data_IF_643405434400
#
_entry.id   IF_643405434400
#
_cell.length_a   1.000
_cell.length_b   1.000
_cell.length_c   1.000
_cell.angle_alpha   90.00
_cell.angle_beta   90.00
_cell.angle_gamma   90.00
#
_symmetry.space_group_name_H-M   'P 1'
#
loop_
_entity.id
_entity.type
_entity.pdbx_description
1 polymer ?
#
# COMPACT_ATOMS: atom_id res chain seq x y z
N UNK A 1 18.93 4.63 8.86
CA UNK A 1 18.50 4.00 7.63
C UNK A 1 18.06 4.88 6.72
N UNK A 2 18.42 5.28 5.55
CA UNK A 2 18.06 6.07 4.58
C UNK A 2 17.26 5.09 3.82
N UNK A 3 15.83 5.63 2.84
CA UNK A 3 14.88 4.68 2.41
C UNK A 3 15.46 5.25 1.27
N UNK A 4 15.79 4.15 0.02
CA UNK A 4 15.52 4.53 -1.41
C UNK A 4 14.40 3.90 -2.16
N UNK A 5 13.66 4.92 -2.45
CA UNK A 5 12.57 4.33 -2.99
C UNK A 5 12.70 4.19 -4.29
N UNK A 6 11.65 3.99 -5.54
CA UNK A 6 11.82 4.13 -6.80
C UNK A 6 10.71 5.07 -6.95
N UNK A 7 11.10 6.21 -7.61
CA UNK A 7 10.34 7.60 -8.15
C UNK A 7 9.21 6.52 -8.73
N UNK A 8 7.42 7.66 -8.44
CA UNK A 8 6.52 7.32 -9.51
C UNK A 8 6.84 7.47 -10.39
N UNK A 9 6.36 5.78 -11.87
CA UNK A 9 5.84 5.41 -12.68
C UNK A 9 5.66 6.91 -13.29
N UNK A 10 6.00 6.22 -14.60
CA UNK A 10 6.17 8.15 -15.58
C UNK A 10 5.10 7.59 -16.61
N UNK A 11 4.65 5.95 -16.89
CA UNK A 11 4.33 5.22 -17.83
C UNK A 11 2.96 4.22 -17.27
N UNK A 12 1.91 3.88 -18.05
CA UNK A 12 1.66 2.87 -17.56
C UNK A 12 2.35 1.68 -18.00
N UNK A 13 2.02 1.03 -16.71
CA UNK A 13 2.38 -0.58 -16.70
C UNK A 13 2.12 -1.73 -17.51
N UNK A 14 0.54 -1.43 -18.25
CA UNK A 14 -0.14 -2.07 -19.12
C UNK A 14 -0.01 -1.58 -20.52
N UNK A 15 -0.42 -0.15 -21.06
CA UNK A 15 -0.40 0.06 -21.88
C UNK A 15 0.94 1.00 -22.41
N UNK A 16 2.37 1.32 -21.52
CA UNK A 16 3.48 2.04 -21.86
C UNK A 16 3.11 3.34 -21.67
N UNK A 17 2.21 3.78 -21.94
CA UNK A 17 1.82 5.08 -22.58
C UNK A 17 1.95 6.53 -21.56
N UNK A 18 2.90 7.47 -21.54
CA UNK A 18 3.27 8.29 -20.55
C UNK A 18 2.16 9.22 -19.86
N UNK A 19 2.27 9.22 -18.96
CA UNK A 19 1.38 9.93 -18.06
C UNK A 19 1.21 11.32 -18.20
N UNK A 20 -0.19 11.73 -18.08
CA UNK A 20 -0.05 13.64 -18.53
C UNK A 20 0.19 14.68 -17.14
N UNK A 21 -0.03 15.31 -16.97
CA UNK A 21 -0.17 16.28 -15.67
C UNK A 21 -1.14 16.20 -15.74
N UNK A 22 -2.01 16.63 -14.02
CA UNK A 22 -3.41 15.93 -13.50
C UNK A 22 -4.18 15.07 -13.74
N UNK A 23 -3.53 13.61 -14.83
CA UNK A 23 -4.21 12.70 -14.33
C UNK A 23 -4.11 11.65 -13.38
N UNK A 24 -5.18 11.08 -13.13
CA UNK A 24 -5.21 10.17 -12.16
C UNK A 24 -4.86 8.47 -12.21
N UNK A 25 -3.63 8.17 -11.71
CA UNK A 25 -2.76 7.19 -12.11
C UNK A 25 -3.22 6.25 -10.72
N UNK A 26 -3.76 4.74 -10.74
CA UNK A 26 -4.35 4.07 -9.76
C UNK A 26 -3.18 3.03 -9.78
N UNK A 27 -2.49 3.04 -8.39
CA UNK A 27 -2.00 2.49 -8.28
C UNK A 27 -2.07 0.96 -7.22
N UNK A 28 -1.80 0.07 -8.03
CA UNK A 28 -1.77 -1.31 -7.58
C UNK A 28 -0.66 -2.21 -6.78
N UNK A 29 -0.90 -2.44 -5.83
CA UNK A 29 -0.10 -3.88 -5.19
C UNK A 29 -0.71 -5.01 -5.45
N UNK A 30 0.30 -5.97 -5.76
CA UNK A 30 -0.44 -7.16 -6.22
C UNK A 30 1.02 -8.48 -5.72
N UNK A 31 0.78 -9.95 -5.80
CA UNK A 31 1.34 -10.89 -5.74
C UNK A 31 1.61 -11.21 -7.17
N UNK A 32 2.83 -11.70 -7.50
CA UNK A 32 2.73 -12.28 -9.24
C UNK A 32 3.12 -13.80 -8.51
N UNK A 33 3.14 -14.64 -10.03
CA UNK A 33 2.73 -15.84 -9.89
C UNK A 33 3.89 -16.47 -9.17
N UNK A 34 4.78 -16.11 -8.25
CA UNK A 34 6.06 -16.61 -7.79
C UNK A 34 5.44 -16.23 -6.42
N UNK A 35 4.66 -15.29 -5.79
CA UNK A 35 4.11 -14.89 -4.77
C UNK A 35 4.74 -13.89 -3.86
N UNK A 36 5.65 -12.72 -5.25
CA UNK A 36 6.72 -11.60 -4.98
C UNK A 36 5.70 -10.73 -5.02
N UNK A 37 5.95 -9.79 -4.30
CA UNK A 37 5.18 -8.28 -3.67
C UNK A 37 5.76 -7.52 -5.49
N UNK A 38 4.68 -7.00 -6.30
CA UNK A 38 4.65 -6.19 -7.25
C UNK A 38 3.73 -4.99 -6.90
N UNK A 39 4.61 -3.53 -7.93
CA UNK A 39 3.47 -2.58 -7.81
C UNK A 39 3.17 -2.56 -9.55
N UNK A 40 2.09 -1.86 -10.08
CA UNK A 40 1.45 -1.43 -11.12
C UNK A 40 0.99 -0.65 -10.56
N UNK A 41 1.43 0.93 -11.94
CA UNK A 41 1.17 2.15 -11.99
C UNK A 41 0.33 2.24 -13.22
N UNK A 42 -1.31 2.51 -13.36
CA UNK A 42 -2.32 2.28 -13.97
C UNK A 42 -3.33 3.49 -14.43
N UNK A 43 -3.81 3.89 -15.74
CA UNK A 43 -4.46 4.29 -15.90
C UNK A 43 -5.90 4.18 -15.04
N UNK A 44 -6.76 5.13 -14.91
CA UNK A 44 -8.15 4.38 -14.33
C UNK A 44 -9.13 3.83 -14.89
N UNK A 45 -8.59 3.84 -16.60
CA UNK A 45 -9.72 2.80 -17.53
C UNK A 45 -8.77 1.37 -17.29
N UNK A 46 -7.77 0.84 -17.20
CA UNK A 46 -6.71 0.02 -17.46
C UNK A 46 -6.90 -0.76 -15.86
N UNK A 47 -7.34 0.07 -14.87
CA UNK A 47 -7.06 -0.71 -13.39
C UNK A 47 -8.34 -1.64 -13.26
N UNK A 48 -9.66 -0.85 -13.14
CA UNK A 48 -10.90 -1.63 -13.54
C UNK A 48 -10.66 -3.31 -14.37
N UNK A 49 -10.06 -3.20 -15.37
CA UNK A 49 -9.69 -4.62 -15.74
C UNK A 49 -8.85 -5.37 -15.30
N UNK A 50 -7.76 -4.67 -14.63
CA UNK A 50 -6.76 -5.62 -14.06
C UNK A 50 -6.99 -6.68 -12.83
N UNK A 51 -6.04 -7.74 -13.56
CA UNK A 51 -6.26 -9.19 -12.51
C UNK A 51 -4.78 -9.62 -12.29
N UNK A 52 -4.15 -9.97 -11.31
CA UNK A 52 -2.89 -10.95 -11.03
C UNK A 52 -3.03 -12.33 -10.42
N UNK A 53 -2.53 -12.61 -11.28
CA UNK A 53 -2.44 -14.21 -10.89
C UNK A 53 -2.14 -15.05 -8.90
N UNK A 54 -1.59 -13.47 -8.24
CA UNK A 54 -1.70 -13.56 -6.65
C UNK A 54 -2.07 -13.06 -6.00
N UNK A 55 -3.48 -12.23 -6.82
CA UNK A 55 -4.26 -11.51 -6.33
C UNK A 55 -3.96 -10.22 -5.71
N UNK A 56 -5.01 -9.21 -5.73
CA UNK A 56 -4.36 -7.91 -5.53
C UNK A 56 -5.06 -7.67 -4.03
N UNK A 57 -3.76 -6.63 -3.69
CA UNK A 57 -3.80 -6.59 -1.89
C UNK A 57 -4.29 -5.22 -1.61
N UNK A 58 -4.14 -4.41 -2.67
CA UNK A 58 -4.59 -2.83 -2.25
C UNK A 58 -4.50 -1.93 -3.77
N UNK A 59 -5.07 -1.06 -3.03
CA UNK A 59 -4.95 0.52 -4.71
C UNK A 59 -5.48 1.62 -3.92
N UNK A 60 -4.28 2.37 -4.53
CA UNK A 60 -4.76 3.83 -4.37
C UNK A 60 -4.00 4.34 -5.29
N UNK A 61 -5.09 5.85 -5.30
CA UNK A 61 -4.91 7.09 -6.33
C UNK A 61 -3.78 7.91 -6.22
N UNK A 62 -3.23 8.20 -6.99
CA UNK A 62 -1.84 9.43 -7.15
C UNK A 62 -2.61 10.45 -8.30
N UNK A 63 -2.42 11.89 -8.48
CA UNK A 63 -2.54 12.57 -9.48
C UNK A 63 -0.89 12.68 -10.39
N UNK A 64 -0.85 12.99 -11.23
CA UNK A 64 0.66 13.15 -11.77
C UNK A 64 0.69 15.07 -11.62
N UNK A 65 2.08 15.39 -11.51
CA UNK A 65 1.81 16.64 -10.52
C UNK A 65 3.30 17.16 -11.53
N UNK A 66 2.94 17.93 -11.52
CA UNK A 66 4.56 19.23 -11.95
C UNK A 66 5.81 18.08 -11.73
N UNK A 67 6.61 18.46 -12.90
CA UNK A 67 8.43 17.52 -12.79
C UNK A 67 9.01 18.49 -11.32
N UNK A 68 8.60 19.82 -11.30
CA UNK A 68 8.87 20.54 -10.00
C UNK A 68 8.15 20.33 -8.51
N UNK A 69 7.25 19.54 -8.82
CA UNK A 69 6.02 19.47 -7.46
C UNK A 69 6.30 17.77 -7.48
N UNK A 70 6.41 16.78 -7.92
CA UNK A 70 6.89 15.29 -7.95
C UNK A 70 7.94 15.29 -7.25
N UNK A 71 9.38 16.14 -7.48
CA UNK A 71 10.69 16.24 -6.79
C UNK A 71 10.17 16.62 -5.52
N UNK A 72 9.23 17.49 -4.83
CA UNK A 72 9.00 17.86 -3.84
C UNK A 72 8.13 17.23 -3.05
N UNK A 73 7.18 16.30 -3.78
CA UNK A 73 6.43 15.78 -3.19
C UNK A 73 6.75 14.01 -2.96
N UNK A 74 7.62 13.83 -3.82
CA UNK A 74 8.31 12.12 -3.83
C UNK A 74 8.33 11.84 -2.63
N UNK A 75 9.09 12.46 -1.10
CA UNK A 75 8.93 12.59 0.03
C UNK A 75 7.97 12.43 1.21
N UNK A 76 7.20 13.34 0.95
CA UNK A 76 5.14 13.82 0.93
C UNK A 76 4.22 12.72 1.01
N UNK A 77 4.13 12.13 -0.47
CA UNK A 77 3.35 11.24 -0.90
C UNK A 77 3.93 10.02 -0.34
N UNK A 78 5.23 9.49 0.31
CA UNK A 78 5.87 7.98 0.68
C UNK A 78 4.02 7.89 2.65
N UNK A 79 4.22 8.88 3.11
CA UNK A 79 3.27 8.93 4.29
C UNK A 79 1.76 8.95 3.73
N UNK A 80 1.62 9.61 2.64
CA UNK A 80 -0.12 9.24 2.22
C UNK A 80 0.07 8.34 1.62
N UNK A 81 0.89 7.49 0.85
CA UNK A 81 0.56 6.37 0.20
C UNK A 81 0.22 5.31 1.42
N UNK A 82 1.13 5.25 2.35
CA UNK A 82 1.27 4.12 3.31
C UNK A 82 0.21 4.55 3.76
N UNK A 83 -0.73 5.21 4.56
CA UNK A 83 -1.71 5.59 4.75
C UNK A 83 -2.93 5.00 3.66
N UNK A 84 -3.27 5.30 2.65
CA UNK A 84 -4.02 5.03 1.42
C UNK A 84 -3.60 3.67 1.08
N UNK A 85 -2.75 3.06 1.05
CA UNK A 85 -2.39 1.27 1.44
C UNK A 85 -3.16 0.67 2.44
N UNK A 86 -2.70 1.38 3.25
CA UNK A 86 -3.33 0.60 4.67
C UNK A 86 -4.77 0.57 4.78
N UNK A 87 -5.58 2.07 4.01
CA UNK A 87 -7.21 1.75 4.30
C UNK A 87 -8.10 0.97 2.93
N UNK A 88 -7.12 0.71 1.50
CA UNK A 88 -7.47 0.04 0.83
C UNK A 88 -7.34 -1.31 0.81
N UNK A 89 -6.23 -1.47 1.66
CA UNK A 89 -6.25 -3.35 2.33
C UNK A 89 -7.77 -3.93 3.19
N UNK A 90 -8.17 -2.69 3.67
CA UNK A 90 -9.76 -3.17 4.15
C UNK A 90 -10.64 -3.35 3.02
N UNK A 91 -10.77 -2.69 1.91
CA UNK A 91 -11.81 -2.45 0.82
C UNK A 91 -11.67 -3.35 0.17
N UNK A 92 -10.19 -3.99 -0.18
CA UNK A 92 -10.12 -5.17 -0.94
C UNK A 92 -10.54 -6.56 -0.68
N UNK A 93 -11.58 -7.11 -1.49
CA UNK A 93 -12.13 -8.50 -1.13
C UNK A 93 -11.43 -9.86 -2.12
N UNK A 94 -10.26 -9.76 -2.67
CA UNK A 94 -9.73 -10.56 -3.28
C UNK A 94 -9.34 -11.84 -2.37
N UNK A 95 -9.63 -12.87 -3.05
CA UNK A 95 -9.97 -14.13 -1.30
C UNK A 95 -7.83 -14.68 -1.78
N UNK A 96 -7.51 -14.32 -2.96
CA UNK A 96 -6.16 -15.19 -3.48
C UNK A 96 -4.73 -14.65 -2.68
N UNK A 97 -5.14 -13.29 -2.51
CA UNK A 97 -4.12 -12.10 -1.29
C UNK A 97 -4.37 -11.94 0.04
N UNK A 98 -5.73 -13.00 0.74
CA UNK A 98 -5.96 -12.46 2.08
C UNK A 98 -4.86 -12.83 3.08
N UNK A 99 -3.92 -13.99 2.98
CA UNK A 99 -3.10 -13.77 3.97
C UNK A 99 -2.01 -13.17 3.65
N UNK A 100 -1.67 -12.39 3.10
CA UNK A 100 -0.55 -11.61 2.81
C UNK A 100 -1.30 -10.23 2.84
N UNK A 101 -2.25 -10.13 2.48
CA UNK A 101 -3.18 -8.74 2.88
C UNK A 101 -3.13 -8.90 4.49
N UNK A 102 -3.68 -10.09 5.35
CA UNK A 102 -3.48 -9.83 6.35
C UNK A 102 -2.03 -9.36 7.44
N UNK A 103 -1.26 -10.20 6.85
CA UNK A 103 0.43 -9.85 7.18
C UNK A 103 0.92 -8.05 7.18
N UNK A 104 0.10 -7.44 5.78
CA UNK A 104 0.48 -6.49 5.74
C UNK A 104 -0.40 -5.10 6.24
N UNK A 105 -1.77 -5.37 6.60
CA UNK A 105 -2.25 -4.91 7.98
C UNK A 105 -1.85 -4.77 8.79
N UNK A 106 -0.85 -6.00 9.46
CA UNK A 106 -0.71 -5.90 10.47
C UNK A 106 0.99 -4.94 10.42
N UNK A 107 1.91 -5.36 9.60
CA UNK A 107 2.70 -4.51 9.44
C UNK A 107 2.53 -2.55 9.47
N UNK A 108 1.91 -2.47 8.57
CA UNK A 108 1.59 -1.23 8.31
C UNK A 108 0.75 -0.47 9.64
N UNK A 109 0.16 -1.34 10.27
CA UNK A 109 -0.49 -0.57 11.47
C UNK A 109 0.15 -0.20 12.54
N UNK A 110 1.42 -1.45 12.80
CA UNK A 110 2.47 -0.87 13.34
C UNK A 110 3.55 0.08 13.10
N UNK A 111 3.71 0.41 11.65
CA UNK A 111 4.18 1.30 11.09
C UNK A 111 3.88 2.42 11.12
N UNK A 112 2.29 2.89 10.77
CA UNK A 112 1.55 3.98 10.94
C UNK A 112 1.00 4.53 12.38
N UNK A 113 0.87 3.13 13.74
CA UNK A 113 1.25 3.43 15.09
C UNK A 113 2.36 4.53 15.20
N UNK A 114 3.81 3.89 15.34
CA UNK A 114 5.18 4.38 15.47
C UNK A 114 5.23 5.82 15.15
N UNK A 115 4.67 6.30 13.70
CA UNK A 115 4.18 7.48 13.47
C UNK A 115 2.98 8.56 14.21
N UNK A 116 2.24 7.89 14.71
CA UNK A 116 0.88 8.52 15.29
C UNK A 116 0.54 8.83 14.18
N UNK A 117 0.53 8.23 13.58
CA UNK A 117 -0.73 8.16 12.35
C UNK A 117 -2.35 7.46 12.86
N UNK A 118 -1.97 6.06 13.67
CA UNK A 118 -2.60 5.47 14.19
C UNK A 118 -2.42 5.27 15.13
N UNK A 119 -3.33 5.31 16.15
CA UNK A 119 -3.87 5.03 17.62
C UNK A 119 -4.58 3.75 18.31
N UNK A 120 -3.50 2.97 19.05
CA UNK A 120 -4.22 1.88 19.56
C UNK A 120 -5.82 2.05 20.40
N UNK A 121 -6.44 1.63 20.09
CA UNK A 121 -7.43 1.10 20.83
C UNK A 121 -7.63 -0.10 22.01
N UNK A 122 -7.31 0.66 23.21
CA UNK A 122 -7.15 -0.72 24.28
C UNK A 122 -6.07 -1.66 23.71
N UNK A 123 -6.21 -2.99 24.41
CA UNK A 123 -5.41 -4.33 24.42
C UNK A 123 -5.95 -4.91 23.08
N UNK A 124 -5.05 -5.74 22.52
CA UNK A 124 -5.54 -6.76 21.75
C UNK A 124 -6.55 -7.89 22.01
N UNK A 125 -7.88 -8.14 21.93
CA UNK A 125 -8.13 -9.44 22.18
C UNK A 125 -8.71 -10.14 21.14
N UNK A 126 -8.69 -11.58 21.25
CA UNK A 126 -8.80 -12.79 20.71
C UNK A 126 -7.67 -12.64 19.03
N UNK A 127 -6.59 -12.23 19.45
CA UNK A 127 -5.57 -12.04 18.23
C UNK A 127 -5.94 -11.06 17.59
N UNK A 128 -6.51 -9.92 17.69
CA UNK A 128 -7.16 -8.52 16.99
C UNK A 128 -6.76 -7.67 18.03
N UNK A 129 -5.84 -6.38 17.06
CA UNK A 129 -5.69 -5.64 17.74
C UNK A 129 -6.74 -4.33 16.56
N UNK A 130 -7.27 -3.44 17.74
CA UNK A 130 -7.84 -2.32 17.33
C UNK A 130 -7.30 -1.36 16.78
N UNK A 131 -7.01 -0.50 16.06
CA UNK A 131 -6.83 0.93 15.81
C UNK A 131 -7.81 1.86 15.32
N UNK A 132 -7.49 3.43 15.60
CA UNK A 132 -8.15 4.40 15.45
C UNK A 132 -7.49 5.17 14.34
N UNK A 133 -7.82 5.71 13.30
CA UNK A 133 -7.08 6.85 12.52
C UNK A 133 -8.37 7.86 12.62
N UNK A 134 -6.92 8.67 13.11
CA UNK A 134 -7.97 10.26 14.36
C UNK A 134 -8.38 11.21 12.89
N UNK A 135 -7.85 11.24 11.81
CA UNK A 135 -8.32 12.31 10.50
C UNK A 135 -9.37 11.64 10.11
N UNK A 136 -9.77 10.23 10.22
CA UNK A 136 -10.88 9.80 8.93
C UNK A 136 -11.73 9.19 10.26
N UNK A 137 -11.62 9.68 11.17
CA UNK A 137 -12.81 8.82 12.21
C UNK A 137 -13.34 7.67 11.90
N UNK A 138 -11.88 6.80 11.42
CA UNK A 138 -12.34 5.01 10.98
C UNK A 138 -11.73 4.33 11.90
N UNK A 139 -12.08 3.03 12.58
CA UNK A 139 -11.54 2.31 13.33
C UNK A 139 -11.22 1.23 12.50
N UNK A 140 -10.21 0.20 12.57
CA UNK A 140 -9.84 -0.77 11.99
C UNK A 140 -9.17 -2.05 12.59
N UNK A 141 -10.20 -3.15 12.39
CA UNK A 141 -10.04 -4.44 13.42
C UNK A 141 -8.35 -5.16 12.68
N UNK A 142 -7.41 -5.11 13.27
CA UNK A 142 -6.11 -5.69 12.48
C UNK A 142 -5.59 -7.03 13.05
N UNK A 143 -6.01 -8.07 12.40
CA UNK A 143 -5.67 -9.07 13.24
C UNK A 143 -3.86 -9.41 13.30
N UNK A 144 -3.48 -9.69 14.60
CA UNK A 144 -2.19 -9.69 15.46
C UNK A 144 -1.94 -11.63 14.95
N UNK A 145 -0.90 -11.90 13.66
CA UNK A 145 -0.79 -12.92 13.74
C UNK A 145 0.73 -13.16 14.14
N UNK A 146 1.22 -14.52 14.76
CA UNK A 146 2.58 -14.15 15.19
C UNK A 146 3.40 -14.73 13.67
N UNK A 147 4.12 -12.93 13.17
CA UNK A 147 4.50 -13.47 11.91
C UNK A 147 5.77 -13.66 12.34
N UNK A 148 6.72 -14.31 11.30
CA UNK A 148 8.06 -14.74 11.20
C UNK A 148 8.66 -13.53 11.30
N UNK A 149 9.58 -12.79 11.78
CA UNK A 149 10.50 -11.69 11.49
C UNK A 149 11.58 -11.82 10.43
N UNK A 150 12.17 -12.89 9.78
CA UNK A 150 12.29 -13.27 8.75
C UNK A 150 11.44 -12.50 7.22
N UNK A 151 10.21 -12.90 7.36
CA UNK A 151 9.01 -12.80 6.55
C UNK A 151 8.74 -11.11 6.65
N UNK A 152 8.82 -10.54 7.49
CA UNK A 152 8.13 -8.91 8.13
C UNK A 152 9.58 -8.35 7.37
N UNK A 153 10.72 -9.13 7.39
CA UNK A 153 11.79 -7.80 7.13
C UNK A 153 11.82 -7.88 5.36
N UNK A 154 11.93 -9.26 4.79
CA UNK A 154 11.32 -9.53 3.25
C UNK A 154 10.63 -8.15 2.82
N UNK A 155 9.35 -8.83 3.54
CA UNK A 155 8.11 -7.62 3.19
C UNK A 155 8.17 -6.31 3.00
N UNK A 156 8.84 -5.99 4.11
CA UNK A 156 9.56 -4.86 4.14
C UNK A 156 10.10 -3.96 3.53
N UNK A 157 11.17 -4.89 3.29
CA UNK A 157 12.03 -4.48 2.26
C UNK A 157 11.72 -4.48 0.99
N UNK A 158 10.71 -5.47 0.65
CA UNK A 158 9.56 -5.49 -0.50
C UNK A 158 9.22 -3.77 -0.68
N UNK A 159 8.29 -3.81 0.25
CA UNK A 159 7.45 -2.69 0.40
C UNK A 159 8.21 -0.97 0.37
N UNK A 160 9.42 -1.06 0.54
CA UNK A 160 10.29 0.19 0.61
C UNK A 160 11.03 0.56 -0.63
N UNK A 161 11.02 -0.47 -1.59
CA UNK A 161 11.46 -0.50 -3.22
C UNK A 161 10.37 0.01 -4.07
N UNK A 162 8.68 -0.46 -3.58
CA UNK A 162 7.66 -0.06 -4.55
C UNK A 162 6.78 0.81 -4.26
N UNK A 163 6.92 1.05 -3.22
CA UNK A 163 5.35 2.07 -2.40
C UNK A 163 6.35 3.94 -1.57
#
# INVERSE_FOLDING_TARGET
MEWQFKPPARESSVSGETFSEGEIVVCILHLDAEGQLQRVDLREEEADAFSAPGGVLGRWRREVKTPNEEAREARRQLMATTEELFVSLFEESDPEGEQDRAVLKQLLALMLERKRVLRRVGPAVKGVQRYRHPKQDREYDVPMDDIDPAKLIRIQEQLQLLV
#
